data_IF_979795032152
#
_entry.id   IF_979795032152
#
_cell.length_a   1.000
_cell.length_b   1.000
_cell.length_c   1.000
_cell.angle_alpha   90.00
_cell.angle_beta   90.00
_cell.angle_gamma   90.00
#
_symmetry.space_group_name_H-M   'P 1'
#
loop_
_entity.id
_entity.type
_entity.pdbx_description
1 polymer ?
#
# COMPACT_ATOMS: atom_id res chain seq x y z
N UNK A 1 16.32 3.96 4.32
CA UNK A 1 16.01 4.61 5.57
C UNK A 1 14.61 4.70 5.34
N UNK A 2 13.52 4.91 6.56
CA UNK A 2 11.98 4.55 6.59
C UNK A 2 11.22 6.06 6.24
N UNK A 3 12.21 7.35 5.76
CA UNK A 3 11.60 8.27 4.84
C UNK A 3 11.95 7.91 3.78
N UNK A 4 12.64 7.21 3.16
CA UNK A 4 13.03 6.96 1.40
C UNK A 4 12.09 6.02 0.82
N UNK A 5 11.44 5.33 2.42
CA UNK A 5 10.09 4.50 2.10
C UNK A 5 8.56 5.03 1.71
N UNK A 6 8.76 5.83 2.72
CA UNK A 6 7.46 7.05 2.75
C UNK A 6 7.02 8.00 1.31
N UNK A 7 8.43 8.16 0.64
CA UNK A 7 8.75 9.26 -0.84
C UNK A 7 8.40 8.47 -1.60
N UNK A 8 8.53 6.98 -1.74
CA UNK A 8 8.16 5.76 -2.64
C UNK A 8 6.86 5.21 -2.29
N UNK A 9 6.30 5.46 -1.65
CA UNK A 9 5.04 4.81 -1.44
C UNK A 9 4.02 5.98 -1.93
N UNK A 10 4.41 7.21 -1.39
CA UNK A 10 3.58 8.56 -1.96
C UNK A 10 3.76 8.92 -3.65
N UNK A 11 4.82 8.13 -3.97
CA UNK A 11 5.19 8.75 -6.03
C UNK A 11 4.40 7.07 -5.82
N UNK A 12 4.51 5.97 -5.85
CA UNK A 12 3.53 5.37 -6.48
C UNK A 12 2.08 5.60 -6.18
N UNK A 13 1.37 6.36 -5.05
CA UNK A 13 -0.20 6.65 -4.84
C UNK A 13 -0.15 7.73 -5.56
N UNK A 14 0.42 8.74 -6.04
CA UNK A 14 0.17 9.59 -7.21
C UNK A 14 -0.08 9.13 -8.72
N UNK A 15 1.70 8.44 -8.95
CA UNK A 15 1.45 7.57 -10.13
C UNK A 15 0.61 6.73 -10.36
N UNK A 16 0.43 5.72 -9.51
CA UNK A 16 0.02 4.38 -10.05
C UNK A 16 -1.53 4.29 -10.79
N UNK A 17 -2.23 5.74 -10.75
CA UNK A 17 -3.80 6.01 -11.76
C UNK A 17 -2.59 7.05 -12.87
N UNK A 18 -2.07 7.67 -12.93
CA UNK A 18 -1.41 7.86 -14.00
C UNK A 18 -1.02 6.90 -15.05
N UNK A 19 -0.59 5.62 -14.26
CA UNK A 19 -0.29 4.47 -15.42
C UNK A 19 -0.97 3.35 -15.63
N UNK A 20 -2.35 3.87 -15.61
CA UNK A 20 -3.52 2.76 -15.00
C UNK A 20 -3.42 1.64 -14.51
N UNK A 21 -2.70 1.98 -13.35
CA UNK A 21 -3.34 0.97 -11.80
C UNK A 21 -3.91 1.93 -11.10
N UNK A 22 -4.87 1.93 -10.84
CA UNK A 22 -5.84 2.48 -10.00
C UNK A 22 -5.57 1.64 -8.50
N UNK A 23 -5.58 0.43 -8.66
CA UNK A 23 -5.32 -0.57 -7.77
C UNK A 23 -4.16 -0.26 -6.85
N UNK A 24 -2.87 -0.31 -7.66
CA UNK A 24 -1.20 0.28 -7.45
C UNK A 24 -1.58 1.37 -6.11
N UNK A 25 -2.43 2.62 -7.23
CA UNK A 25 -2.79 3.79 -6.33
C UNK A 25 -3.27 3.44 -4.78
N UNK A 26 -4.33 2.60 -4.75
CA UNK A 26 -5.26 2.38 -3.73
C UNK A 26 -3.86 1.57 -2.42
N UNK A 27 -3.64 0.45 -2.78
CA UNK A 27 -2.81 -0.11 -2.21
C UNK A 27 -1.00 0.73 -1.62
N UNK A 28 -0.77 1.38 -2.38
CA UNK A 28 0.11 2.53 -1.70
C UNK A 28 -0.15 3.57 -1.03
N UNK A 29 -2.10 4.35 -1.23
CA UNK A 29 -2.21 5.33 -0.10
C UNK A 29 -2.54 4.57 1.13
N UNK A 30 -2.89 3.13 1.19
CA UNK A 30 -2.68 2.79 2.81
C UNK A 30 -1.58 2.62 3.34
N UNK A 31 -0.29 2.17 2.92
CA UNK A 31 1.22 2.11 2.67
C UNK A 31 1.02 3.47 3.57
N UNK A 32 0.94 4.20 2.40
CA UNK A 32 1.23 5.68 2.94
C UNK A 32 0.56 6.38 4.44
N UNK A 33 -0.30 6.17 4.52
CA UNK A 33 -1.27 6.16 5.60
C UNK A 33 -0.32 5.80 7.50
N UNK A 34 -0.12 4.45 6.59
CA UNK A 34 0.90 3.72 7.57
C UNK A 34 1.70 4.68 7.86
N UNK A 35 2.83 4.87 7.15
CA UNK A 35 3.66 5.69 7.12
C UNK A 35 3.81 7.29 7.38
N UNK A 36 3.06 7.94 7.63
CA UNK A 36 2.62 8.97 7.17
C UNK A 36 3.26 9.96 8.38
N UNK A 37 2.90 9.16 9.83
CA UNK A 37 3.60 10.10 11.08
C UNK A 37 5.21 9.48 11.11
N UNK A 38 5.80 10.68 12.02
CA UNK A 38 7.12 10.06 11.81
C UNK A 38 7.59 9.16 12.48
N UNK A 39 7.27 9.33 13.98
CA UNK A 39 6.98 8.83 15.27
C UNK A 39 6.88 6.93 15.18
N UNK A 40 5.57 6.51 14.31
CA UNK A 40 4.75 5.78 13.91
C UNK A 40 5.12 4.92 12.81
N UNK A 41 5.84 5.70 12.00
CA UNK A 41 6.54 5.18 10.52
C UNK A 41 8.13 4.61 11.34
N UNK A 42 8.37 4.62 12.26
CA UNK A 42 9.48 3.87 13.37
C UNK A 42 9.46 3.31 13.50
N UNK A 43 8.02 2.48 14.43
CA UNK A 43 7.30 1.29 14.77
C UNK A 43 6.43 0.52 13.93
N UNK A 44 6.19 1.36 12.59
CA UNK A 44 6.04 0.42 11.68
C UNK A 44 6.14 -1.19 11.26
N UNK A 45 5.14 -1.80 11.21
CA UNK A 45 5.34 -3.54 11.89
C UNK A 45 5.38 -3.90 9.91
N UNK A 46 6.76 -4.84 10.46
CA UNK A 46 8.06 -4.41 8.77
C UNK A 46 6.47 -6.06 8.09
N UNK A 47 6.17 -7.13 8.72
CA UNK A 47 5.52 -8.22 8.03
C UNK A 47 3.75 -7.22 7.42
N UNK A 48 3.23 -6.26 7.69
CA UNK A 48 2.24 -5.41 7.05
C UNK A 48 3.04 -4.43 5.84
N UNK A 49 4.08 -4.50 5.90
CA UNK A 49 4.75 -3.09 4.98
C UNK A 49 5.43 -4.42 4.14
N UNK A 50 6.18 -5.65 4.11
CA UNK A 50 6.55 -6.67 3.27
C UNK A 50 5.26 -6.77 2.66
N UNK A 51 4.25 -7.20 2.95
CA UNK A 51 2.84 -7.46 2.72
C UNK A 51 2.12 -6.24 1.67
N UNK A 52 2.72 -5.18 1.63
CA UNK A 52 2.00 -4.31 1.28
C UNK A 52 3.05 -4.07 -0.25
N UNK A 53 4.36 -4.26 -0.08
CA UNK A 53 5.54 -4.29 -1.57
C UNK A 53 4.73 -5.39 -1.99
N UNK A 54 4.60 -6.58 -1.78
CA UNK A 54 4.14 -7.97 -2.42
C UNK A 54 2.94 -7.68 -2.90
N UNK A 55 1.99 -7.22 -2.39
CA UNK A 55 0.65 -7.12 -3.27
C UNK A 55 1.08 -6.21 -4.19
N UNK A 56 1.78 -4.85 -4.19
CA UNK A 56 2.26 -3.81 -5.26
C UNK A 56 2.78 -4.63 -6.43
N UNK A 57 3.76 -5.30 -5.82
CA UNK A 57 4.19 -6.33 -6.86
C UNK A 57 3.35 -7.74 -7.80
N UNK A 58 2.73 -7.98 -6.89
CA UNK A 58 1.50 -9.16 -7.46
C UNK A 58 0.52 -8.30 -8.81
N UNK A 59 0.04 -7.13 -7.98
CA UNK A 59 -0.92 -6.73 -8.98
C UNK A 59 0.01 -6.27 -9.84
N UNK A 60 0.93 -5.74 -10.23
CA UNK A 60 1.64 -5.42 -11.43
C UNK A 60 2.08 -6.53 -12.46
N UNK A 61 2.48 -7.63 -11.50
CA UNK A 61 2.98 -8.97 -12.57
C UNK A 61 2.05 -9.51 -13.60
N UNK A 62 0.87 -9.40 -12.45
CA UNK A 62 -0.35 -10.43 -13.29
C UNK A 62 -1.54 -9.39 -13.84
N UNK A 63 -1.20 -8.38 -13.75
CA UNK A 63 -1.61 -7.26 -14.37
C UNK A 63 -3.51 -6.67 -14.07
N UNK A 64 -3.09 -6.52 -12.72
CA UNK A 64 -4.88 -6.74 -11.75
C UNK A 64 -4.32 -4.92 -11.93
N UNK A 65 -5.23 -4.25 -12.57
CA UNK A 65 -4.75 -2.64 -12.73
C UNK A 65 -6.10 -2.15 -11.84
N UNK A 66 -7.29 -2.80 -11.20
CA UNK A 66 -8.26 -2.11 -10.71
C UNK A 66 -9.11 -2.95 -9.68
N UNK A 67 -10.18 -2.78 -9.39
CA UNK A 67 -10.52 -3.46 -7.46
C UNK A 67 -12.35 -4.26 -8.67
N UNK A 68 -11.98 -4.52 -9.80
CA UNK A 68 -13.55 -5.36 -10.60
C UNK A 68 -12.69 -6.07 -10.30
N UNK A 69 -11.19 -6.84 -10.65
CA UNK A 69 -10.67 -7.63 -10.15
C UNK A 69 -11.15 -8.54 -8.22
N UNK A 70 -11.58 -9.36 -8.46
CA UNK A 70 -11.89 -9.79 -6.63
C UNK A 70 -10.59 -10.29 -6.26
N UNK A 71 -9.82 -10.64 -6.52
CA UNK A 71 -8.17 -10.91 -5.56
C UNK A 71 -7.96 -9.36 -5.58
N UNK A 72 -7.77 -8.68 -6.35
CA UNK A 72 -7.08 -7.38 -6.50
C UNK A 72 -7.73 -6.62 -5.22
N UNK A 73 -8.96 -6.66 -5.27
CA UNK A 73 -10.13 -6.09 -4.24
C UNK A 73 -9.81 -6.36 -2.78
N UNK A 74 -9.68 -8.17 -2.60
CA UNK A 74 -9.82 -8.77 -1.60
C UNK A 74 -8.28 -8.54 -0.56
N UNK A 75 -7.24 -8.16 -1.66
CA UNK A 75 -5.97 -7.76 -1.16
C UNK A 75 -5.45 -6.59 -0.63
N UNK A 76 -6.14 -5.25 -1.08
CA UNK A 76 -6.33 -3.79 -1.00
C UNK A 76 -7.11 -3.74 0.47
N UNK A 77 -8.36 -4.24 0.32
CA UNK A 77 -9.20 -4.57 1.76
C UNK A 77 -8.59 -4.86 3.22
N UNK A 78 -8.02 -6.41 2.64
CA UNK A 78 -7.23 -7.27 3.97
C UNK A 78 -6.18 -6.01 4.25
N UNK A 79 -5.61 -5.38 3.54
CA UNK A 79 -4.41 -4.45 3.82
C UNK A 79 -4.64 -3.33 4.49
N UNK A 80 -5.68 -2.75 3.81
CA UNK A 80 -5.96 -1.49 4.86
C UNK A 80 -7.00 -1.94 5.88
N UNK A 81 -7.41 -3.27 6.01
CA UNK A 81 -7.85 -3.28 7.56
C UNK A 81 -6.70 -3.70 8.46
N UNK A 82 -5.75 -4.10 7.77
CA UNK A 82 -4.49 -4.02 8.85
C UNK A 82 -3.77 -2.74 9.38
N UNK A 83 -3.68 -2.02 8.14
CA UNK A 83 -3.36 -0.58 8.80
C UNK A 83 -4.34 -0.08 9.83
N UNK A 84 -5.42 -0.13 9.31
CA UNK A 84 -6.42 0.59 10.42
C UNK A 84 -5.78 -0.10 12.25
N UNK A 85 -5.80 -1.31 12.02
CA UNK A 85 -5.80 -2.24 13.04
C UNK A 85 -4.45 -1.81 13.84
N UNK A 86 -3.55 -1.49 12.96
CA UNK A 86 -2.39 -1.00 13.54
C UNK A 86 -2.57 0.36 13.91
N UNK A 87 -3.25 1.42 13.38
CA UNK A 87 -3.69 2.76 13.54
C UNK A 87 -4.24 2.93 15.19
N UNK A 88 -5.09 1.97 14.86
CA UNK A 88 -5.71 2.02 16.17
C UNK A 88 -5.35 1.97 17.86
N UNK A 89 -4.19 0.97 17.50
CA UNK A 89 -3.49 0.53 19.01
C UNK A 89 -2.51 1.92 19.05
#
# INVERSE_FOLDING_TARGET
>A
TAEALYFRAHDLKGLGTTYEYPLVTRIAGSLCKMLDDAERRMSAPLPILDAHIDAIRAVVRDQIKTDEHPTGRDLAETLEQRVAQHLAG
#
